data_IF_469106652920
#
_entry.id   IF_469106652920
#
_cell.length_a   1.000
_cell.length_b   1.000
_cell.length_c   1.000
_cell.angle_alpha   90.00
_cell.angle_beta   90.00
_cell.angle_gamma   90.00
#
_symmetry.space_group_name_H-M   'P 1'
#
loop_
_entity.id
_entity.type
_entity.pdbx_description
1 polymer ?
#
# COMPACT_ATOMS: atom_id res chain seq x y z
N UNK A 1 25.72 39.66 53.77
CA UNK A 1 25.30 38.92 53.57
C UNK A 1 24.35 39.06 52.50
N UNK A 2 24.63 38.59 51.23
CA UNK A 2 24.18 38.45 50.15
C UNK A 2 24.10 36.92 49.37
N UNK A 3 22.95 36.41 49.33
CA UNK A 3 22.43 34.99 48.86
C UNK A 3 21.29 35.07 48.48
N UNK A 4 20.43 34.88 47.33
CA UNK A 4 18.89 34.82 46.80
C UNK A 4 18.76 36.12 45.71
N UNK A 5 18.88 36.21 44.70
CA UNK A 5 17.53 36.58 43.87
C UNK A 5 18.40 35.77 42.01
N UNK A 6 18.60 34.68 41.71
CA UNK A 6 19.06 34.04 40.74
C UNK A 6 17.53 33.02 40.01
N UNK A 7 17.29 32.53 40.99
CA UNK A 7 16.81 31.18 40.61
C UNK A 7 15.31 31.21 40.04
N UNK A 8 14.55 32.49 40.04
CA UNK A 8 13.34 32.28 39.79
C UNK A 8 13.15 32.49 38.19
N UNK A 9 14.10 33.19 37.21
CA UNK A 9 14.22 33.20 36.00
C UNK A 9 14.33 32.51 34.74
N UNK A 10 15.24 30.82 35.62
CA UNK A 10 15.35 30.06 34.84
C UNK A 10 14.63 29.14 34.78
N UNK A 11 13.40 28.96 35.57
CA UNK A 11 12.65 27.57 35.71
C UNK A 11 11.59 27.73 34.43
N UNK A 12 11.39 29.22 33.75
CA UNK A 12 10.28 28.97 32.18
C UNK A 12 10.87 28.91 31.27
N UNK A 13 12.44 28.55 30.95
CA UNK A 13 13.30 28.64 29.76
C UNK A 13 13.08 26.97 30.10
N UNK A 14 14.11 26.53 30.92
CA UNK A 14 14.24 24.95 31.23
C UNK A 14 12.99 23.99 30.97
N UNK A 15 11.97 24.82 31.18
CA UNK A 15 10.49 23.93 31.12
C UNK A 15 10.10 23.81 29.38
N UNK A 16 10.39 25.20 28.66
CA UNK A 16 10.39 25.38 27.44
C UNK A 16 10.61 24.43 26.83
N UNK A 17 12.30 24.01 26.82
CA UNK A 17 13.02 23.70 25.88
C UNK A 17 12.74 21.67 26.90
N UNK A 18 12.46 20.72 27.71
CA UNK A 18 12.06 19.86 28.26
C UNK A 18 10.57 19.53 27.12
N UNK A 19 10.00 20.76 27.41
CA UNK A 19 8.71 20.46 26.30
C UNK A 19 8.94 20.31 24.83
N UNK A 20 9.99 21.44 23.97
CA UNK A 20 10.77 21.18 23.00
C UNK A 20 11.08 19.81 22.60
N UNK A 21 12.21 19.61 23.66
CA UNK A 21 12.78 18.16 23.35
C UNK A 21 11.87 17.15 23.62
N UNK A 22 10.64 16.93 24.62
CA UNK A 22 9.53 15.55 24.07
C UNK A 22 8.95 15.82 23.48
N UNK A 23 8.50 16.93 22.71
CA UNK A 23 7.65 16.64 21.56
C UNK A 23 8.81 16.79 20.25
N UNK A 24 10.04 16.61 20.34
CA UNK A 24 10.60 16.31 19.66
C UNK A 24 11.08 14.80 19.94
N UNK A 25 11.48 13.98 20.59
CA UNK A 25 11.68 12.54 21.00
C UNK A 25 10.07 11.79 20.77
N UNK A 26 8.49 12.53 21.14
CA UNK A 26 7.35 12.23 20.49
C UNK A 26 7.44 11.93 19.41
N UNK A 27 7.49 13.11 18.39
CA UNK A 27 7.86 12.90 16.89
C UNK A 27 8.26 12.16 16.34
N UNK A 28 9.38 11.81 17.03
CA UNK A 28 10.75 10.86 16.41
C UNK A 28 9.70 9.46 16.65
N UNK A 29 9.53 8.94 17.80
CA UNK A 29 9.07 7.77 18.24
C UNK A 29 7.75 7.63 17.63
N UNK A 30 6.63 8.13 17.22
CA UNK A 30 5.35 8.30 16.26
C UNK A 30 5.94 8.12 14.91
N UNK A 31 6.46 8.46 14.40
CA UNK A 31 7.75 8.36 13.34
C UNK A 31 8.45 7.13 13.23
N UNK A 32 9.20 7.05 14.12
CA UNK A 32 10.09 5.28 14.27
C UNK A 32 8.40 3.95 14.11
N UNK A 33 7.48 4.44 15.12
CA UNK A 33 6.22 3.45 15.16
C UNK A 33 5.41 3.79 13.76
N UNK A 34 5.16 4.55 12.82
CA UNK A 34 4.67 4.64 11.73
C UNK A 34 4.82 3.34 10.59
N UNK A 35 5.80 2.79 10.55
CA UNK A 35 6.06 2.09 10.02
C UNK A 35 6.02 0.63 10.10
N UNK A 36 6.46 0.58 11.17
CA UNK A 36 6.16 -0.84 11.82
C UNK A 36 4.47 -1.18 12.20
N UNK A 37 3.79 -0.23 12.33
CA UNK A 37 2.39 -0.20 13.06
C UNK A 37 1.56 -0.37 11.40
N UNK A 38 2.43 0.19 10.41
CA UNK A 38 1.28 -0.05 9.28
C UNK A 38 1.49 -1.24 8.48
N UNK A 39 2.79 -1.42 8.51
CA UNK A 39 3.31 -3.23 8.23
C UNK A 39 2.31 -4.03 8.81
N UNK A 40 2.32 -3.73 10.12
CA UNK A 40 1.44 -4.64 10.72
C UNK A 40 0.15 -4.78 10.63
N UNK A 41 -0.44 -3.92 10.43
CA UNK A 41 -2.01 -3.48 9.79
C UNK A 41 -2.10 -4.38 8.61
N UNK A 42 -1.06 -4.08 7.16
CA UNK A 42 -1.17 -4.25 5.76
C UNK A 42 -1.00 -6.17 6.27
N UNK A 43 0.03 -6.69 6.71
CA UNK A 43 -0.37 -8.20 7.30
C UNK A 43 -1.00 -8.68 7.98
N UNK A 44 -1.52 -8.04 8.97
CA UNK A 44 -3.30 -8.79 9.52
C UNK A 44 -3.98 -8.37 8.46
N UNK A 45 -4.32 -7.27 7.64
CA UNK A 45 -5.49 -7.43 6.82
C UNK A 45 -5.42 -8.48 5.54
N UNK A 46 -3.87 -8.66 5.12
CA UNK A 46 -4.37 -9.74 4.25
C UNK A 46 -3.44 -10.87 4.35
N UNK A 47 -2.84 -10.89 4.99
CA UNK A 47 -1.99 -12.50 5.38
C UNK A 47 -2.81 -13.02 6.27
N UNK A 48 -2.79 -12.35 7.60
CA UNK A 48 -3.87 -13.17 8.49
C UNK A 48 -5.61 -13.33 8.47
N UNK A 49 -5.98 -12.19 7.79
CA UNK A 49 -7.79 -12.22 7.64
C UNK A 49 -7.91 -12.52 6.32
N UNK A 50 -7.25 -12.48 4.96
CA UNK A 50 -7.43 -13.53 3.79
C UNK A 50 -6.62 -14.50 3.56
N UNK A 51 -5.22 -14.19 3.35
CA UNK A 51 -4.86 -15.41 2.92
C UNK A 51 -4.53 -16.56 3.50
N UNK A 52 -4.56 -16.55 4.78
CA UNK A 52 -4.32 -18.00 6.00
C UNK A 52 -5.24 -18.23 5.72
N UNK A 53 -6.92 -18.26 6.32
CA UNK A 53 -8.34 -18.15 6.01
C UNK A 53 -8.05 -18.99 4.46
N UNK A 54 -8.10 -18.68 3.50
CA UNK A 54 -8.04 -18.49 1.82
C UNK A 54 -7.56 -19.82 1.83
N UNK A 55 -6.08 -20.16 2.03
CA UNK A 55 -4.91 -21.08 2.11
C UNK A 55 -5.55 -22.06 3.20
N UNK A 56 -6.72 -22.10 3.72
CA UNK A 56 -6.99 -23.11 4.74
C UNK A 56 -5.62 -23.47 5.78
N UNK A 57 -4.95 -22.45 6.08
CA UNK A 57 -3.65 -22.96 7.03
C UNK A 57 -3.86 -23.42 8.25
N UNK A 58 -2.71 -24.14 9.02
CA UNK A 58 -3.00 -24.44 10.12
C UNK A 58 -2.92 -23.91 11.15
N UNK A 59 -2.36 -23.72 12.21
CA UNK A 59 -2.17 -22.86 13.33
C UNK A 59 -0.29 -22.63 13.32
N UNK A 60 0.22 -24.14 12.95
CA UNK A 60 1.33 -24.16 12.85
C UNK A 60 1.76 -23.43 11.58
N UNK A 61 0.91 -24.18 10.81
CA UNK A 61 2.07 -23.02 9.30
C UNK A 61 1.55 -21.67 9.21
N UNK A 62 0.47 -21.07 10.37
CA UNK A 62 0.70 -19.53 10.12
C UNK A 62 1.87 -19.01 11.24
N UNK A 63 1.75 -20.09 12.13
CA UNK A 63 3.46 -19.54 12.61
C UNK A 63 4.71 -19.47 12.13
N UNK A 64 4.60 -20.83 11.88
CA UNK A 64 5.35 -20.77 10.59
C UNK A 64 5.70 -19.47 9.68
N UNK A 65 4.97 -19.30 8.82
CA UNK A 65 5.00 -18.51 7.94
C UNK A 65 4.74 -16.92 8.39
N UNK A 66 4.17 -16.06 9.51
CA UNK A 66 3.91 -15.42 9.89
C UNK A 66 5.66 -14.03 10.74
N UNK A 67 6.78 -15.01 10.66
CA UNK A 67 7.87 -14.07 10.71
C UNK A 67 8.61 -13.19 9.77
N UNK A 68 8.77 -14.72 8.59
CA UNK A 68 9.25 -14.18 7.10
C UNK A 68 7.93 -12.95 6.29
N UNK A 69 7.07 -13.05 6.54
CA UNK A 69 6.19 -12.44 6.00
C UNK A 69 5.78 -11.02 6.52
N UNK A 70 5.92 -11.04 7.69
CA UNK A 70 6.05 -9.40 8.73
C UNK A 70 7.55 -8.90 8.23
N UNK A 71 8.22 -9.27 8.49
CA UNK A 71 9.69 -8.97 8.00
C UNK A 71 9.76 -8.31 6.33
N UNK A 72 9.43 -8.78 5.51
CA UNK A 72 9.16 -8.50 4.14
C UNK A 72 8.25 -7.53 3.97
N UNK A 73 6.89 -7.38 4.81
CA UNK A 73 6.26 -6.33 4.71
C UNK A 73 6.79 -5.18 5.25
N UNK A 74 7.51 -5.04 6.71
CA UNK A 74 8.44 -4.19 7.05
C UNK A 74 9.38 -3.49 6.23
N UNK A 75 10.35 -3.93 5.96
CA UNK A 75 11.31 -4.04 4.47
C UNK A 75 10.82 -2.97 3.09
N UNK A 76 9.63 -3.57 2.77
CA UNK A 76 8.84 -3.50 1.38
C UNK A 76 8.40 -1.63 1.84
N UNK A 77 7.63 -1.92 3.07
CA UNK A 77 7.08 -0.38 3.66
C UNK A 77 8.20 0.39 4.20
N UNK A 78 8.97 0.10 4.94
CA UNK A 78 10.52 0.90 5.53
C UNK A 78 11.29 1.48 3.96
N UNK A 79 11.48 0.45 2.55
CA UNK A 79 11.71 1.16 1.52
C UNK A 79 10.93 2.72 0.75
N UNK A 80 9.69 2.34 0.90
CA UNK A 80 8.88 3.26 0.78
C UNK A 80 8.86 4.57 1.41
N UNK A 81 8.53 4.19 3.15
CA UNK A 81 9.14 5.28 3.65
C UNK A 81 10.31 6.19 2.82
N UNK A 82 10.67 5.87 3.10
CA UNK A 82 12.50 6.84 2.89
C UNK A 82 12.41 7.22 1.31
N UNK A 83 11.88 6.70 0.39
CA UNK A 83 11.42 7.28 -1.13
C UNK A 83 10.51 8.64 -0.66
N UNK A 84 9.88 8.39 -0.03
CA UNK A 84 8.55 9.28 0.76
C UNK A 84 9.32 10.96 1.33
N UNK A 85 10.08 10.37 2.57
CA UNK A 85 11.17 11.12 3.05
C UNK A 85 11.89 11.85 2.74
N UNK A 86 12.66 11.38 1.15
CA UNK A 86 13.22 12.11 0.31
C UNK A 86 13.19 12.87 -0.73
N UNK A 87 11.60 13.43 -0.49
CA UNK A 87 10.68 14.46 -1.35
C UNK A 87 11.60 16.29 -1.76
N UNK A 88 12.76 16.29 -0.94
CA UNK A 88 13.75 17.03 -1.39
C UNK A 88 14.56 16.63 -2.74
N UNK A 89 14.58 15.38 -3.16
CA UNK A 89 15.56 15.13 -4.62
C UNK A 89 14.51 15.37 -5.52
N UNK A 90 14.04 16.48 -5.95
CA UNK A 90 13.81 16.82 -7.21
C UNK A 90 13.94 15.56 -8.15
N UNK A 91 12.85 14.67 -7.92
CA UNK A 91 12.77 13.88 -9.09
C UNK A 91 12.12 14.17 -10.47
N UNK A 92 12.18 15.47 -10.80
CA UNK A 92 12.37 15.89 -12.45
C UNK A 92 12.77 15.94 -13.22
N UNK A 93 13.87 15.03 -12.74
CA UNK A 93 15.13 14.64 -13.65
C UNK A 93 15.01 12.93 -13.19
N UNK A 94 14.89 12.38 -13.85
CA UNK A 94 15.04 10.76 -13.75
C UNK A 94 16.17 9.87 -14.75
N UNK A 95 16.88 10.52 -14.22
CA UNK A 95 18.63 9.97 -14.82
C UNK A 95 18.49 8.48 -14.31
N UNK A 96 18.76 7.74 -15.41
CA UNK A 96 19.23 5.94 -15.21
C UNK A 96 19.68 5.45 -14.20
N UNK A 97 20.55 6.59 -13.25
CA UNK A 97 21.01 6.01 -12.47
C UNK A 97 20.05 5.76 -10.78
N UNK A 98 19.03 5.86 -10.89
CA UNK A 98 17.71 5.50 -9.97
C UNK A 98 16.88 4.20 -10.29
N UNK A 99 16.87 4.10 -11.30
CA UNK A 99 17.11 2.29 -12.01
C UNK A 99 17.82 1.48 -11.91
N UNK A 100 19.11 1.85 -11.81
CA UNK A 100 20.29 1.38 -11.57
C UNK A 100 20.41 0.95 -10.11
N UNK A 101 19.65 1.82 -9.40
CA UNK A 101 19.44 1.71 -7.72
C UNK A 101 18.33 0.55 -7.60
N UNK A 102 17.79 0.87 -8.43
CA UNK A 102 16.06 -0.06 -8.15
C UNK A 102 16.26 -1.62 -8.89
N UNK A 103 17.12 -1.71 -9.73
CA UNK A 103 17.72 -2.75 -10.01
C UNK A 103 18.76 -3.32 -9.05
N UNK A 104 19.58 -3.06 -8.71
CA UNK A 104 20.40 -3.37 -7.43
C UNK A 104 19.80 -3.53 -5.94
N UNK A 105 18.83 -3.15 -5.83
CA UNK A 105 17.76 -2.67 -4.61
C UNK A 105 16.59 -4.63 -5.04
N UNK A 106 16.17 -4.79 -6.05
CA UNK A 106 15.69 -5.68 -6.47
C UNK A 106 16.39 -7.18 -6.32
N UNK A 107 17.98 -7.37 -6.98
CA UNK A 107 18.44 -8.10 -6.57
C UNK A 107 18.85 -8.38 -5.62
N UNK A 108 19.02 -7.51 -4.47
CA UNK A 108 19.38 -7.91 -3.37
C UNK A 108 18.15 -8.56 -2.53
N UNK A 109 16.73 -8.08 -2.80
CA UNK A 109 16.19 -8.65 -2.43
C UNK A 109 15.25 -10.17 -2.84
N UNK A 110 15.03 -10.25 -3.66
CA UNK A 110 15.41 -11.76 -4.52
C UNK A 110 16.39 -12.65 -3.71
N UNK A 111 17.51 -12.30 -3.93
CA UNK A 111 18.75 -13.18 -3.11
C UNK A 111 18.01 -13.26 -1.72
N UNK A 112 17.56 -12.43 -0.96
CA UNK A 112 17.63 -12.31 0.41
C UNK A 112 16.01 -13.50 0.72
N UNK A 113 14.93 -13.40 -0.35
CA UNK A 113 13.92 -13.88 -0.62
C UNK A 113 14.11 -15.80 -0.91
N UNK A 114 15.18 -16.21 -1.92
CA UNK A 114 16.01 -17.23 -2.23
C UNK A 114 16.60 -17.78 -0.59
N UNK A 115 17.10 -17.09 -0.19
CA UNK A 115 17.80 -17.93 1.19
C UNK A 115 16.82 -18.10 2.10
N UNK A 116 15.76 -17.17 2.17
CA UNK A 116 14.68 -17.31 2.98
C UNK A 116 13.81 -18.48 3.00
N UNK A 117 13.99 -19.32 1.45
CA UNK A 117 12.97 -20.17 0.76
C UNK A 117 11.58 -19.56 0.49
N UNK A 118 11.56 -18.34 0.32
CA UNK A 118 10.33 -17.42 0.12
C UNK A 118 10.08 -17.17 -0.99
N UNK A 119 11.27 -17.35 -2.09
CA UNK A 119 11.16 -17.11 -3.59
C UNK A 119 10.10 -18.32 -4.73
N UNK A 120 9.48 -17.96 -5.47
CA UNK A 120 8.89 -18.76 -6.30
C UNK A 120 8.61 -18.19 -7.27
N UNK A 121 7.92 -18.49 -8.91
CA UNK A 121 7.75 -17.81 -9.84
C UNK A 121 6.33 -16.75 -9.64
N UNK A 122 5.61 -16.86 -8.48
CA UNK A 122 4.78 -15.79 -8.42
C UNK A 122 5.36 -14.82 -7.51
N UNK A 123 6.06 -14.91 -7.13
CA UNK A 123 6.99 -14.13 -6.06
C UNK A 123 7.58 -13.23 -7.27
N UNK A 124 8.75 -13.96 -8.02
CA UNK A 124 9.11 -13.19 -8.88
C UNK A 124 7.93 -12.20 -10.63
N UNK A 125 7.45 -12.89 -10.63
CA UNK A 125 6.29 -11.50 -11.05
C UNK A 125 5.93 -10.80 -10.57
N UNK A 126 5.42 -10.45 -9.06
CA UNK A 126 4.87 -9.23 -8.50
C UNK A 126 5.76 -8.46 -7.94
N UNK A 127 7.56 -9.17 -7.87
CA UNK A 127 8.25 -7.88 -7.86
C UNK A 127 8.79 -7.39 -9.25
N UNK A 128 8.33 -7.87 -10.32
CA UNK A 128 7.97 -7.41 -11.58
C UNK A 128 7.04 -6.48 -11.89
N UNK A 129 6.02 -6.66 -11.31
CA UNK A 129 4.77 -5.91 -11.34
C UNK A 129 5.17 -4.66 -10.35
N UNK A 130 5.76 -4.42 -8.84
CA UNK A 130 5.77 -3.65 -8.07
C UNK A 130 7.44 -2.88 -9.03
N UNK A 131 7.71 -2.92 -9.82
CA UNK A 131 8.57 -2.07 -10.88
C UNK A 131 7.96 -1.77 -11.79
N UNK A 132 6.52 -2.42 -12.40
CA UNK A 132 5.86 -1.50 -13.53
C UNK A 132 5.42 -0.61 -12.77
N UNK A 133 4.74 -1.00 -11.76
CA UNK A 133 4.45 0.22 -11.20
C UNK A 133 4.61 1.65 -10.73
N UNK A 134 6.03 1.56 -10.37
CA UNK A 134 6.63 2.94 -10.19
C UNK A 134 6.83 3.83 -11.34
N UNK A 135 7.37 3.03 -12.55
CA UNK A 135 7.19 3.20 -13.76
C UNK A 135 6.26 4.15 -14.00
N UNK A 136 5.28 3.18 -13.89
CA UNK A 136 3.97 3.60 -14.44
C UNK A 136 3.42 5.00 -13.72
N UNK A 137 3.50 4.78 -12.14
CA UNK A 137 3.21 6.17 -11.28
C UNK A 137 3.26 7.18 -11.46
N UNK A 138 5.36 6.73 -12.13
CA UNK A 138 6.30 7.95 -12.59
C UNK A 138 5.57 8.82 -13.77
N UNK A 139 5.34 8.12 -14.45
CA UNK A 139 4.65 8.27 -16.26
C UNK A 139 3.34 9.33 -15.79
N UNK A 140 2.77 8.62 -15.03
CA UNK A 140 1.51 9.51 -14.53
C UNK A 140 1.61 10.33 -14.06
N UNK A 141 2.53 10.57 -13.22
CA UNK A 141 2.93 12.26 -12.39
C UNK A 141 3.36 13.08 -12.58
N UNK A 142 4.34 12.44 -13.74
CA UNK A 142 5.04 13.57 -14.78
C UNK A 142 4.59 14.15 -15.83
N UNK A 143 3.70 13.26 -16.76
CA UNK A 143 2.73 13.50 -17.78
C UNK A 143 1.43 14.78 -17.27
N UNK A 144 1.05 15.43 -18.81
CA UNK A 144 0.15 15.76 -18.22
C UNK A 144 -1.32 14.80 -18.96
N UNK A 145 -0.95 14.27 -19.61
CA UNK A 145 -1.91 13.25 -20.12
C UNK A 145 -2.15 11.83 -19.47
N UNK A 146 -2.52 11.49 -18.47
CA UNK A 146 -3.55 10.47 -18.17
C UNK A 146 -4.51 10.25 -18.67
N UNK A 147 -4.64 9.05 -19.05
CA UNK A 147 -5.87 8.02 -19.70
C UNK A 147 -6.79 7.12 -18.36
N UNK A 148 -7.65 6.27 -18.86
CA UNK A 148 -7.92 5.69 -18.27
C UNK A 148 -7.70 4.91 -18.05
N UNK A 149 -6.98 3.83 -18.54
CA UNK A 149 -6.59 2.89 -18.97
C UNK A 149 -4.95 2.84 -18.39
N UNK A 150 -4.45 3.55 -18.03
CA UNK A 150 -3.39 4.00 -17.16
C UNK A 150 -3.43 3.76 -16.04
N UNK A 151 -4.84 4.84 -15.39
CA UNK A 151 -4.99 4.80 -14.16
C UNK A 151 -5.23 3.27 -13.59
N UNK A 152 -6.42 2.63 -14.92
CA UNK A 152 -7.05 0.92 -14.00
C UNK A 152 -5.38 0.71 -14.11
N UNK A 153 -4.86 0.42 -14.89
CA UNK A 153 -3.41 -0.63 -14.42
C UNK A 153 -2.73 -0.33 -13.37
N UNK A 154 -2.80 1.31 -13.32
CA UNK A 154 -2.02 1.18 -11.95
C UNK A 154 -2.85 0.87 -10.60
N UNK A 155 -4.20 0.93 -10.62
CA UNK A 155 -5.16 0.26 -9.83
C UNK A 155 -4.75 -1.15 -9.50
N UNK A 156 -4.71 -1.93 -10.44
CA UNK A 156 -3.94 -3.83 -10.97
C UNK A 156 -2.90 -3.66 -10.18
N UNK A 157 -2.26 -3.06 -10.59
CA UNK A 157 -0.53 -3.24 -9.94
C UNK A 157 -0.34 -2.97 -8.62
N UNK A 158 -1.29 -1.54 -8.37
CA UNK A 158 -1.15 -1.43 -6.84
C UNK A 158 -0.92 -2.45 -5.80
N UNK A 159 -1.56 -3.69 -5.83
CA UNK A 159 -1.59 -4.45 -4.63
C UNK A 159 -0.02 -5.44 -5.06
N UNK A 160 0.50 -5.21 -5.77
CA UNK A 160 1.95 -6.33 -6.01
C UNK A 160 2.79 -6.49 -4.61
N UNK A 161 2.74 -6.33 -3.81
CA UNK A 161 3.55 -6.04 -2.13
C UNK A 161 2.43 -6.84 -1.57
N UNK A 162 1.18 -6.63 -1.67
CA UNK A 162 0.54 -7.54 -0.64
C UNK A 162 0.32 -8.93 -2.03
N UNK A 163 0.54 -8.87 -2.51
CA UNK A 163 0.40 -9.94 -3.84
C UNK A 163 1.63 -11.00 -3.72
N UNK A 164 2.58 -10.07 -3.07
CA UNK A 164 3.96 -10.94 -3.44
C UNK A 164 3.89 -11.83 -1.54
N UNK A 165 2.92 -10.87 -0.81
CA UNK A 165 3.45 -12.15 0.89
C UNK A 165 2.56 -13.43 0.18
N UNK A 166 1.22 -13.44 -0.62
CA UNK A 166 0.88 -14.21 -1.06
C UNK A 166 1.36 -15.59 -2.06
N UNK A 167 1.79 -14.85 -2.48
CA UNK A 167 3.44 -15.50 -3.31
C UNK A 167 4.06 -16.34 -2.09
N UNK A 168 4.51 -15.60 -1.69
CA UNK A 168 5.52 -16.58 -0.50
C UNK A 168 5.33 -17.18 0.33
N UNK A 169 3.81 -16.97 0.72
CA UNK A 169 3.15 -17.83 1.57
C UNK A 169 2.97 -19.47 0.99
N UNK A 170 2.89 -19.38 -0.58
CA UNK A 170 3.45 -21.10 -1.01
C UNK A 170 4.38 -21.35 -0.86
N UNK A 171 5.65 -20.68 -1.58
CA UNK A 171 7.42 -20.88 -0.96
C UNK A 171 7.75 -21.25 0.42
N UNK A 172 7.01 -20.90 1.24
CA UNK A 172 7.38 -21.07 2.77
C UNK A 172 6.66 -22.39 3.44
N UNK A 173 6.00 -22.87 2.53
CA UNK A 173 5.17 -23.96 2.88
C UNK A 173 5.46 -24.86 2.10
N UNK A 174 6.49 -24.93 1.14
CA UNK A 174 7.09 -25.58 0.16
C UNK A 174 6.07 -26.37 -0.59
N UNK A 175 5.01 -25.73 -0.92
CA UNK A 175 4.02 -25.68 -2.13
C UNK A 175 3.57 -25.36 -3.28
N UNK A 176 3.64 -25.49 -4.48
CA UNK A 176 3.05 -25.37 -5.72
C UNK A 176 2.46 -24.29 -5.17
N UNK A 177 1.92 -23.20 -6.27
CA UNK A 177 0.97 -21.80 -6.61
C UNK A 177 -0.36 -22.37 -6.45
N UNK A 178 -0.95 -21.90 -5.60
CA UNK A 178 -2.70 -22.05 -6.68
C UNK A 178 -3.12 -20.91 -7.44
N UNK A 179 -2.98 -21.59 -8.70
CA UNK A 179 -3.15 -20.57 -9.56
C UNK A 179 -4.98 -19.83 -9.49
N UNK A 180 -5.70 -20.91 -9.60
CA UNK A 180 -7.14 -20.66 -9.25
C UNK A 180 -7.27 -19.84 -7.91
N UNK A 181 -6.52 -20.10 -6.74
CA UNK A 181 -6.73 -18.74 -5.72
C UNK A 181 -6.15 -17.80 -5.94
N UNK A 182 -5.13 -17.49 -6.78
CA UNK A 182 -4.24 -16.23 -6.95
C UNK A 182 -5.50 -15.70 -7.69
N UNK A 183 -5.98 -16.21 -8.87
CA UNK A 183 -7.24 -15.61 -10.12
C UNK A 183 -8.38 -14.91 -9.31
N UNK A 184 -8.98 -15.73 -8.03
CA UNK A 184 -9.86 -15.49 -7.29
C UNK A 184 -9.72 -14.25 -6.88
N UNK A 185 -8.34 -14.30 -5.94
CA UNK A 185 -8.21 -12.81 -4.96
C UNK A 185 -7.73 -11.63 -5.70
N UNK A 186 -7.06 -11.86 -7.02
CA UNK A 186 -6.60 -10.50 -8.00
C UNK A 186 -8.04 -9.66 -7.66
N UNK A 187 -8.83 -9.48 -8.03
CA UNK A 187 -10.16 -8.74 -7.94
C UNK A 187 -10.56 -8.42 -6.73
N UNK A 188 -10.60 -8.84 -5.44
CA UNK A 188 -10.75 -8.77 -4.38
C UNK A 188 -9.69 -7.66 -3.93
N UNK A 189 -8.24 -7.76 -4.22
CA UNK A 189 -7.21 -6.90 -3.98
C UNK A 189 -6.87 -5.68 -4.88
N UNK A 190 -7.63 -5.92 -5.38
CA UNK A 190 -7.54 -4.40 -6.63
C UNK A 190 -9.21 -3.45 -5.47
N UNK A 191 -9.98 -4.52 -5.78
CA UNK A 191 -10.97 -3.39 -4.85
C UNK A 191 -10.82 -3.08 -3.35
N UNK A 192 -9.92 -3.75 -2.84
CA UNK A 192 -9.22 -3.55 -1.46
C UNK A 192 -8.54 -2.21 -1.74
N UNK A 193 -7.78 -1.92 -2.64
CA UNK A 193 -6.56 -0.81 -2.82
C UNK A 193 -7.41 0.37 -3.53
N UNK A 194 -8.62 0.62 -3.89
CA UNK A 194 -9.47 1.37 -4.34
C UNK A 194 -10.08 1.83 -3.52
N UNK A 195 -10.49 0.60 -2.19
CA UNK A 195 -11.50 0.96 -1.15
C UNK A 195 -10.46 1.64 -0.16
N UNK A 196 -8.96 1.33 -0.02
CA UNK A 196 -8.26 2.28 0.63
C UNK A 196 -8.42 3.32 0.42
N UNK A 197 -7.92 3.80 -0.78
CA UNK A 197 -7.44 5.04 -1.72
C UNK A 197 -9.22 6.08 -1.33
N UNK A 198 -10.50 5.40 -1.59
CA UNK A 198 -11.43 6.39 -1.04
C UNK A 198 -11.54 6.52 0.79
N UNK A 199 -11.07 5.95 1.64
CA UNK A 199 -10.93 5.67 2.79
C UNK A 199 -9.89 7.01 2.96
N UNK A 200 -8.79 6.55 2.41
CA UNK A 200 -7.78 8.14 2.53
C UNK A 200 -7.71 9.01 1.76
N UNK A 201 -8.54 9.44 0.88
CA UNK A 201 -8.57 10.47 -0.08
C UNK A 201 -8.58 11.93 0.12
N UNK A 202 -8.93 12.43 1.17
CA UNK A 202 -8.52 13.88 1.19
C UNK A 202 -7.45 13.80 1.80
N UNK A 203 -6.70 12.36 2.40
CA UNK A 203 -5.29 13.12 3.25
C UNK A 203 -4.24 12.50 2.34
N UNK A 204 -4.66 11.74 1.15
CA UNK A 204 -3.46 11.87 0.09
C UNK A 204 -3.57 12.59 -0.67
N UNK A 205 -4.71 13.11 -1.27
CA UNK A 205 -4.66 14.48 -2.35
C UNK A 205 -4.36 15.87 -1.88
N UNK A 206 -4.32 15.71 -0.42
CA UNK A 206 -4.02 16.70 0.53
C UNK A 206 -2.07 16.51 0.62
N UNK A 207 -1.40 15.27 0.53
CA UNK A 207 -0.24 14.82 0.91
C UNK A 207 0.53 14.73 -0.27
N UNK A 208 -0.42 14.78 -1.56
CA UNK A 208 0.49 14.37 -2.74
C UNK A 208 1.05 13.71 -3.43
N UNK A 209 0.02 12.74 -2.69
CA UNK A 209 0.23 10.97 -3.32
C UNK A 209 -0.67 10.70 -3.88
N UNK A 210 -0.41 9.44 -4.71
CA UNK A 210 -1.41 8.99 -5.92
C UNK A 210 -2.28 8.22 -5.36
N UNK A 211 -3.58 8.93 -5.83
CA UNK A 211 -4.51 8.47 -5.31
C UNK A 211 -6.08 7.93 -6.66
N UNK A 212 -6.16 6.77 -6.48
CA UNK A 212 -6.87 6.15 -7.68
C UNK A 212 -8.60 7.23 -8.08
N UNK A 213 -9.43 7.32 -6.78
CA UNK A 213 -10.80 8.26 -7.23
C UNK A 213 -10.30 8.96 -7.51
N UNK A 214 -8.99 10.70 -6.94
CA UNK A 214 -8.35 11.55 -7.33
C UNK A 214 -8.20 11.64 -9.08
N UNK A 215 -7.45 10.02 -9.52
CA UNK A 215 -7.35 10.30 -11.14
C UNK A 215 -8.55 10.36 -11.78
N UNK A 216 -9.90 9.36 -11.15
CA UNK A 216 -10.90 9.63 -11.78
C UNK A 216 -11.17 11.17 -11.81
N UNK A 217 -11.79 11.56 -10.82
CA UNK A 217 -11.67 13.08 -10.73
C UNK A 217 -11.48 13.81 -11.58
N UNK A 218 -9.91 13.76 -11.97
CA UNK A 218 -9.34 14.67 -12.73
C UNK A 218 -9.79 14.39 -14.53
N UNK A 219 -9.75 12.92 -14.51
CA UNK A 219 -10.39 12.54 -15.81
C UNK A 219 -11.93 12.67 -16.11
N UNK A 220 -12.72 12.64 -15.09
CA UNK A 220 -14.07 12.83 -15.56
C UNK A 220 -15.14 13.48 -14.63
N UNK A 221 -14.33 14.34 -13.88
CA UNK A 221 -14.95 15.50 -13.32
C UNK A 221 -16.40 14.90 -12.45
N UNK A 222 -17.68 15.83 -12.71
CA UNK A 222 -18.77 15.22 -11.77
C UNK A 222 -18.73 13.96 -12.01
N UNK A 223 -18.23 13.30 -12.90
CA UNK A 223 -18.80 12.06 -14.09
C UNK A 223 -18.04 11.19 -12.40
N UNK A 224 -17.02 11.33 -12.15
CA UNK A 224 -16.00 10.51 -11.75
C UNK A 224 -16.80 9.02 -10.52
N UNK A 225 -17.82 9.55 -9.85
CA UNK A 225 -18.30 8.84 -8.75
C UNK A 225 -18.85 7.48 -9.22
N UNK A 226 -19.63 7.76 -10.63
CA UNK A 226 -20.25 6.58 -11.41
C UNK A 226 -19.39 6.42 -12.00
N UNK A 227 -18.50 6.79 -12.51
CA UNK A 227 -17.50 5.76 -13.67
C UNK A 227 -16.82 4.87 -12.50
N UNK A 228 -16.24 5.30 -11.38
CA UNK A 228 -15.96 4.25 -10.10
C UNK A 228 -16.52 3.58 -10.02
N UNK A 229 -18.05 3.41 -9.60
CA UNK A 229 -18.59 2.42 -9.37
C UNK A 229 -19.13 1.60 -10.21
N UNK A 230 -19.29 1.86 -11.61
CA UNK A 230 -18.99 1.19 -12.70
C UNK A 230 -17.47 -0.09 -12.68
N UNK A 231 -16.31 0.27 -12.22
CA UNK A 231 -15.04 -0.18 -12.34
C UNK A 231 -15.26 -1.25 -11.07
N UNK A 232 -15.79 -0.50 -10.00
CA UNK A 232 -15.66 -1.29 -9.12
C UNK A 232 -16.64 -2.46 -9.16
N UNK A 233 -18.24 -2.66 -10.04
CA UNK A 233 -19.09 -3.40 -10.38
C UNK A 233 -18.76 -4.18 -11.09
N UNK A 234 -17.60 -3.93 -12.35
CA UNK A 234 -16.67 -4.96 -13.03
C UNK A 234 -16.01 -5.46 -12.09
N UNK A 235 -15.32 -5.46 -11.17
CA UNK A 235 -13.74 -6.23 -10.82
C UNK A 235 -14.62 -7.42 -9.37
N UNK A 236 -15.83 -6.50 -8.92
CA UNK A 236 -17.15 -7.74 -7.86
C UNK A 236 -17.59 -8.63 -9.39
N UNK A 237 -17.99 -8.45 -10.29
CA UNK A 237 -18.32 -9.41 -11.11
C UNK A 237 -16.59 -10.21 -11.47
N UNK A 238 -16.05 -10.01 -11.86
CA UNK A 238 -15.01 -10.73 -12.25
C UNK A 238 -14.71 -11.32 -10.85
N UNK A 239 -14.78 -11.07 -9.46
CA UNK A 239 -14.47 -11.85 -8.73
C UNK A 239 -15.28 -12.95 -8.60
N UNK A 240 -16.72 -13.03 -8.55
CA UNK A 240 -17.83 -13.80 -8.69
C UNK A 240 -17.57 -14.43 -9.51
N UNK A 241 -16.92 -14.52 -10.71
CA UNK A 241 -16.84 -15.26 -11.83
C UNK A 241 -16.11 -16.26 -11.37
N UNK A 242 -14.61 -15.89 -11.07
CA UNK A 242 -13.32 -17.08 -10.92
C UNK A 242 -14.08 -17.66 -9.90
N UNK A 243 -14.72 -17.34 -8.59
CA UNK A 243 -15.42 -17.57 -7.48
C UNK A 243 -16.24 -19.28 -7.70
N UNK A 244 -17.20 -19.01 -9.25
CA UNK A 244 -17.87 -20.06 -9.51
C UNK A 244 -17.18 -21.24 -9.69
N UNK A 245 -15.84 -21.24 -10.45
CA UNK A 245 -14.89 -22.23 -10.53
C UNK A 245 -14.65 -22.74 -9.09
N UNK A 246 -14.83 -22.25 -8.10
CA UNK A 246 -14.46 -23.21 -7.27
C UNK A 246 -15.50 -24.56 -6.32
N UNK A 247 -15.56 -25.49 -6.42
CA UNK A 247 -16.38 -26.31 -5.65
C UNK A 247 -17.44 -25.62 -4.33
N UNK A 248 -18.52 -25.78 -4.41
CA UNK A 248 -20.12 -25.28 -4.03
C UNK A 248 -19.33 -25.10 -2.67
N UNK A 249 -18.79 -25.99 -1.63
CA UNK A 249 -18.92 -26.38 -0.56
C UNK A 249 -17.81 -25.12 -0.20
N UNK A 250 -16.78 -24.43 -0.90
CA UNK A 250 -15.63 -23.24 -0.49
C UNK A 250 -16.37 -21.91 -1.06
N UNK A 251 -17.14 -21.78 -1.41
CA UNK A 251 -17.94 -20.52 -2.29
C UNK A 251 -18.32 -19.45 -1.56
N UNK A 252 -19.22 -20.34 -0.17
CA UNK A 252 -19.55 -19.63 0.65
C UNK A 252 -18.36 -19.08 1.45
N UNK A 253 -17.52 -19.63 2.15
CA UNK A 253 -16.47 -19.31 2.67
C UNK A 253 -15.66 -18.14 2.12
N UNK A 254 -15.26 -18.64 0.80
CA UNK A 254 -14.12 -17.44 -0.20
C UNK A 254 -15.23 -16.06 -0.52
N UNK A 255 -16.33 -16.20 -0.53
CA UNK A 255 -17.20 -15.27 -0.90
C UNK A 255 -17.46 -14.19 0.25
N UNK A 256 -17.63 -14.81 1.91
CA UNK A 256 -17.33 -13.96 3.10
C UNK A 256 -16.30 -13.66 3.02
N UNK A 257 -15.24 -14.35 2.75
CA UNK A 257 -13.64 -14.13 3.07
C UNK A 257 -13.40 -12.46 2.11
N UNK A 258 -13.82 -12.61 1.00
CA UNK A 258 -13.37 -11.49 0.18
C UNK A 258 -14.14 -10.20 0.21
N UNK A 259 -15.37 -10.41 0.11
CA UNK A 259 -16.51 -9.63 0.21
C UNK A 259 -16.30 -8.58 1.82
N UNK A 260 -16.02 -9.30 2.56
CA UNK A 260 -15.46 -8.93 4.15
C UNK A 260 -14.04 -7.87 3.78
N UNK A 261 -13.19 -8.47 2.78
CA UNK A 261 -12.08 -7.27 3.30
C UNK A 261 -12.24 -5.85 2.13
N UNK A 262 -12.98 -5.90 0.79
CA UNK A 262 -13.63 -4.58 0.37
C UNK A 262 -14.86 -4.10 0.40
N UNK A 263 -15.86 -4.58 0.69
CA UNK A 263 -17.18 -4.28 0.57
C UNK A 263 -17.21 -2.89 1.49
N UNK A 264 -16.74 -2.73 2.72
CA UNK A 264 -17.18 -1.97 3.80
C UNK A 264 -16.20 -0.44 3.35
N UNK A 265 -15.18 -0.72 2.18
CA UNK A 265 -14.05 0.43 1.77
C UNK A 265 -14.57 1.04 0.67
N UNK A 266 -15.51 0.13 -0.57
CA UNK A 266 -16.03 0.41 -1.13
C UNK A 266 -17.30 0.79 -1.48
N UNK A 267 -18.21 1.08 -0.27
CA UNK A 267 -19.65 1.40 0.23
C UNK A 267 -19.92 2.81 -0.35
N UNK A 268 -19.03 3.85 0.06
CA UNK A 268 -18.95 4.94 0.47
C UNK A 268 -17.88 5.50 -0.51
N UNK A 269 -18.53 6.14 -1.49
CA UNK A 269 -17.50 7.14 -2.18
C UNK A 269 -17.35 8.75 -2.00
N UNK A 270 -16.01 9.59 -1.56
CA UNK A 270 -16.55 10.42 -0.93
C UNK A 270 -16.90 11.64 -2.15
N UNK A 271 -17.29 12.82 -0.92
CA UNK A 271 -17.15 14.40 -2.04
C UNK A 271 -15.74 14.39 -2.30
N UNK A 272 -15.54 14.93 -3.66
CA UNK A 272 -14.15 15.10 -4.42
C UNK A 272 -14.33 16.58 -4.24
N UNK A 273 -12.84 16.62 -3.53
CA UNK A 273 -12.35 18.13 -3.59
C UNK A 273 -12.30 19.24 -4.82
N UNK A 274 -12.43 20.02 -4.27
CA UNK A 274 -12.47 21.75 -5.53
C UNK A 274 -11.51 21.24 -6.40
N UNK A 275 -11.19 21.33 -7.62
CA UNK A 275 -9.87 21.09 -8.48
C UNK A 275 -9.13 23.19 -7.79
N UNK A 276 -8.12 22.12 -7.40
CA UNK A 276 -7.49 23.31 -7.20
C UNK A 276 -7.21 24.18 -8.07
N UNK A 277 -7.46 25.53 -8.32
CA UNK A 277 -6.93 26.34 -9.19
C UNK A 277 -5.32 26.30 -9.36
N UNK A 278 -5.23 26.34 -10.68
CA UNK A 278 -4.04 25.84 -11.56
C UNK A 278 -3.24 27.15 -11.16
N UNK A 279 -1.95 26.82 -11.03
CA UNK A 279 -0.60 28.47 -10.24
C UNK A 279 -0.98 29.23 -11.57
N UNK A 280 -1.53 28.85 -12.65
CA UNK A 280 -1.51 30.37 -13.51
C UNK A 280 -2.93 31.24 -12.93
N UNK A 281 -3.18 30.58 -11.86
CA UNK A 281 -4.68 31.35 -11.59
C UNK A 281 -4.85 31.55 -9.88
N UNK A 282 -3.29 31.82 -9.74
CA UNK A 282 -2.71 32.88 -8.57
C UNK A 282 -2.62 33.86 -8.61
N UNK A 283 -3.28 35.23 -7.98
CA UNK A 283 -2.70 36.44 -8.44
C UNK A 283 -1.43 36.71 -8.40
#
# INVERSE_FOLDING_TARGET
>A
MATHSIRAKELPRERALAEAAARTLHRRLQRALEVPSKAARIFKDYAVNLYFPANRMSALQRLRCTPPLLLVEYLVYRVDSVTEGAKDVDLDVARNADYDKLHAYKARFESLLRRAHAYNGVVAREIGNGERYVRLENKVTSSRTVDHADVLRLAELRPSDVRLLHGMTFALLGRPADTALLKLLWPVEVLADIGNDLTDYHKDVAGGQFNTYDAFVKLYGPAAPERLRTEIARYEQMFLDELAEFPRARQAELRALGTRRYRPLTAVIPEALPAHPTPAERP
#
